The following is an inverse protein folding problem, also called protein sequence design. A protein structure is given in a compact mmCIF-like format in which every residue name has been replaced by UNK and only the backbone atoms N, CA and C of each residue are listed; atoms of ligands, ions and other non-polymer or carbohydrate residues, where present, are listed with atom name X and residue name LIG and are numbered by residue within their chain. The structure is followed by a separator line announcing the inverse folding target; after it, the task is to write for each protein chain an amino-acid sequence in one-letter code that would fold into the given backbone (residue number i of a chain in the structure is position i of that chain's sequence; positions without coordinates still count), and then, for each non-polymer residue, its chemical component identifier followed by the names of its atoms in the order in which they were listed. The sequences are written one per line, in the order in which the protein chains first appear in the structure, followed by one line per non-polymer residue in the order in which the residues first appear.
data_IF_222606443401
#
_entry.id   IF_222606443401
#
_cell.length_a   1.000
_cell.length_b   1.000
_cell.length_c   1.000
_cell.angle_alpha   90.00
_cell.angle_beta   90.00
_cell.angle_gamma   90.00
#
_symmetry.space_group_name_H-M   'P 1'
#
loop_
_entity.id
_entity.type
_entity.pdbx_description
1 polymer ?
#
# COMPACT_ATOMS: atom_id res chain seq x y z
N UNK A 1 -2.09 -7.86 57.21
CA UNK A 1 -2.58 -8.61 55.89
C UNK A 1 -2.44 -7.86 54.65
N UNK A 2 -1.36 -8.44 53.65
CA UNK A 2 -1.24 -8.19 52.35
C UNK A 2 -2.44 -8.44 51.77
N UNK A 3 -2.97 -7.22 50.85
CA UNK A 3 -4.23 -7.77 49.99
C UNK A 3 -3.29 -8.78 49.02
N UNK A 4 -4.39 -9.56 48.29
CA UNK A 4 -4.18 -9.77 47.25
C UNK A 4 -4.02 -9.63 45.95
N UNK A 5 -2.83 -8.97 45.17
CA UNK A 5 -2.85 -8.66 44.00
C UNK A 5 -3.88 -9.50 42.98
N UNK A 6 -4.54 -9.37 41.91
CA UNK A 6 -5.64 -9.85 41.40
C UNK A 6 -4.89 -9.37 40.37
N UNK A 7 -4.69 -10.74 39.51
CA UNK A 7 -3.49 -10.44 38.12
C UNK A 7 -4.83 -10.21 37.17
N UNK A 8 -4.85 -8.75 36.58
CA UNK A 8 -5.56 -8.03 35.47
C UNK A 8 -5.83 -9.60 34.61
N UNK A 9 -7.28 -10.30 34.30
CA UNK A 9 -7.14 -10.45 33.59
C UNK A 9 -7.58 -10.37 32.26
N UNK A 10 -5.87 -10.67 31.69
CA UNK A 10 -6.60 -10.31 30.43
C UNK A 10 -7.12 -11.39 29.34
N UNK A 11 -7.67 -10.94 28.72
CA UNK A 11 -8.84 -11.26 28.43
C UNK A 11 -8.54 -11.64 26.85
N UNK A 12 -8.66 -13.03 27.11
CA UNK A 12 -7.67 -13.64 25.74
C UNK A 12 -9.09 -13.40 24.74
N UNK A 13 -8.96 -12.76 23.55
CA UNK A 13 -9.99 -12.77 22.55
C UNK A 13 -9.78 -14.00 22.15
N UNK A 14 -10.60 -15.25 22.21
CA UNK A 14 -10.31 -16.16 21.19
C UNK A 14 -10.76 -15.99 19.68
N UNK A 15 -9.61 -16.45 18.58
CA UNK A 15 -9.37 -16.16 17.49
C UNK A 15 -10.65 -16.69 16.93
N UNK A 16 -11.58 -16.13 16.21
CA UNK A 16 -12.71 -16.29 15.53
C UNK A 16 -12.82 -16.86 14.20
N UNK A 17 -11.53 -16.78 14.11
CA UNK A 17 -10.80 -17.22 12.09
C UNK A 17 -9.58 -17.13 12.27
N UNK A 18 -9.05 -17.68 10.95
CA UNK A 18 -7.67 -18.21 11.00
C UNK A 18 -6.67 -17.05 10.70
N UNK A 19 -7.22 -15.40 10.85
CA UNK A 19 -6.85 -14.39 10.52
C UNK A 19 -6.66 -14.08 11.40
N UNK A 20 -7.65 -13.64 12.48
CA UNK A 20 -7.63 -13.23 13.97
C UNK A 20 -6.70 -14.08 14.86
N UNK A 21 -6.25 -15.62 14.39
CA UNK A 21 -5.04 -16.22 15.13
C UNK A 21 -3.96 -15.83 14.54
N UNK A 22 -3.74 -15.81 13.43
CA UNK A 22 -2.39 -15.22 12.38
C UNK A 22 -1.77 -14.01 12.92
N UNK A 23 -2.86 -12.92 13.62
CA UNK A 23 -2.85 -11.17 13.60
C UNK A 23 -2.31 -11.54 15.11
N UNK A 24 -2.08 -12.77 15.87
CA UNK A 24 -1.44 -12.72 17.08
C UNK A 24 -0.03 -13.12 17.61
N UNK A 25 0.40 -13.53 15.59
CA UNK A 25 1.81 -14.01 15.87
C UNK A 25 2.64 -13.24 14.59
N UNK A 26 1.76 -12.47 14.33
CA UNK A 26 2.68 -12.21 12.63
C UNK A 26 2.17 -10.70 12.28
N UNK A 27 2.85 -9.81 11.88
CA UNK A 27 2.34 -8.46 11.06
C UNK A 27 1.52 -8.70 9.79
N UNK A 28 0.32 -8.36 9.81
CA UNK A 28 -0.90 -8.56 8.66
C UNK A 28 -0.49 -7.59 7.94
N UNK A 29 -0.26 -8.10 6.33
CA UNK A 29 -0.21 -6.97 5.11
C UNK A 29 -0.60 -7.34 4.45
N UNK A 30 -1.42 -6.15 3.41
CA UNK A 30 -2.24 -6.80 2.19
C UNK A 30 -1.56 -5.78 0.82
N UNK A 31 -1.04 -7.28 0.28
CA UNK A 31 -0.69 -7.28 -1.24
C UNK A 31 -1.68 -7.05 -1.87
N UNK A 32 -2.04 -5.63 -2.49
CA UNK A 32 -2.68 -5.04 -3.48
C UNK A 32 -2.58 -3.49 -3.45
N UNK A 33 -3.23 -3.36 -4.77
CA UNK A 33 -3.21 -1.80 -5.30
C UNK A 33 -4.86 -1.69 -4.79
N UNK A 34 -5.88 -2.22 -4.82
CA UNK A 34 -7.07 -2.16 -4.10
C UNK A 34 -7.28 -1.16 -2.96
N UNK A 35 -7.70 -0.02 -2.95
CA UNK A 35 -8.37 0.70 -1.72
C UNK A 35 -9.60 0.16 -1.12
N UNK A 36 -10.36 -0.76 -1.41
CA UNK A 36 -11.20 -1.10 -1.21
C UNK A 36 -11.08 -1.99 -0.31
N UNK A 37 -10.38 -2.89 -0.58
CA UNK A 37 -9.91 -4.20 0.47
C UNK A 37 -8.94 -4.29 1.55
N UNK A 38 -8.24 -2.87 1.24
CA UNK A 38 -7.76 -2.43 2.55
C UNK A 38 -8.30 -1.47 3.75
N UNK A 39 -9.45 -1.14 3.07
CA UNK A 39 -10.93 -0.68 4.10
C UNK A 39 -11.45 -1.80 4.72
N UNK A 40 -12.18 -2.81 4.19
CA UNK A 40 -12.58 -3.99 4.45
C UNK A 40 -11.64 -4.52 5.62
N UNK A 41 -10.11 -5.33 5.08
CA UNK A 41 -9.40 -5.66 5.75
C UNK A 41 -8.25 -5.27 7.11
N UNK A 42 -8.17 -4.09 6.98
CA UNK A 42 -7.60 -3.01 8.10
C UNK A 42 -6.29 -3.54 8.07
N UNK A 43 -5.41 -3.79 7.32
CA UNK A 43 -4.04 -4.61 7.79
C UNK A 43 -3.18 -3.53 8.19
N UNK A 44 -2.28 -3.42 8.94
CA UNK A 44 -1.22 -3.15 9.31
C UNK A 44 -0.12 -1.77 8.17
N UNK A 45 0.03 -2.68 7.11
CA UNK A 45 1.50 -2.16 6.05
C UNK A 45 0.87 -2.49 4.87
N UNK A 46 0.92 -2.40 3.68
CA UNK A 46 0.44 -2.54 2.54
C UNK A 46 1.94 -2.53 1.62
N UNK A 47 1.69 -3.47 0.67
CA UNK A 47 2.53 -4.15 -0.19
C UNK A 47 1.86 -3.71 -1.58
N UNK A 48 2.42 -2.57 -2.28
CA UNK A 48 2.38 -2.72 -3.96
C UNK A 48 3.38 -2.92 -4.89
N UNK A 49 3.06 -3.65 -5.91
CA UNK A 49 4.06 -3.76 -7.34
C UNK A 49 3.23 -3.32 -8.87
N UNK A 50 4.02 -3.21 -9.84
CA UNK A 50 3.31 -2.67 -11.04
C UNK A 50 2.08 -3.15 -11.81
N UNK A 51 2.39 -4.61 -11.36
CA UNK A 51 1.19 -5.85 -11.84
C UNK A 51 -0.37 -5.02 -10.94
N UNK A 52 0.08 -4.86 -9.61
CA UNK A 52 -1.20 -4.48 -8.54
C UNK A 52 -1.93 -3.11 -9.28
N UNK A 53 -0.58 -2.06 -8.98
CA UNK A 53 -0.93 -0.90 -9.74
C UNK A 53 -1.66 -0.78 -11.42
N UNK A 54 -1.07 -1.66 -11.95
CA UNK A 54 -1.95 -1.80 -13.25
C UNK A 54 -3.58 -2.30 -13.36
N UNK A 55 -3.61 -3.34 -12.42
CA UNK A 55 -4.72 -4.06 -12.31
C UNK A 55 -5.88 -2.55 -11.62
N UNK A 56 -5.35 -2.22 -10.53
CA UNK A 56 -5.80 -1.21 -9.67
C UNK A 56 -6.56 -0.27 -10.95
N UNK A 57 -5.25 0.62 -11.13
CA UNK A 57 -5.63 1.58 -12.60
C UNK A 57 -6.67 1.32 -13.44
N UNK A 58 -7.04 -0.13 -13.83
CA UNK A 58 -8.21 0.06 -14.39
C UNK A 58 -9.54 0.30 -14.24
N UNK A 59 -9.83 0.15 -12.86
CA UNK A 59 -11.10 0.56 -12.32
C UNK A 59 -11.13 1.90 -12.18
N UNK A 60 -12.64 2.03 -12.80
CA UNK A 60 -13.22 3.42 -12.82
C UNK A 60 -13.11 4.30 -12.08
N UNK A 61 -12.81 4.29 -10.37
CA UNK A 61 -13.10 5.11 -9.08
C UNK A 61 -11.43 4.98 -8.88
N UNK A 62 -10.46 5.10 -9.84
CA UNK A 62 -8.99 5.49 -10.16
C UNK A 62 -8.60 6.47 -10.83
N UNK A 63 -9.73 6.87 -11.68
CA UNK A 63 -9.44 7.55 -13.32
C UNK A 63 -8.76 8.86 -12.51
N UNK A 64 -8.85 9.39 -11.26
CA UNK A 64 -8.64 10.39 -11.20
C UNK A 64 -7.17 10.42 -10.86
N UNK A 65 -6.39 9.58 -10.21
CA UNK A 65 -5.04 8.97 -10.01
C UNK A 65 -4.55 9.01 -11.46
N UNK A 66 -4.95 8.86 -12.22
CA UNK A 66 -3.83 8.78 -13.95
C UNK A 66 -4.16 9.89 -14.40
N UNK A 67 -5.17 10.78 -14.40
CA UNK A 67 -5.55 12.04 -14.94
C UNK A 67 -4.71 13.12 -14.16
N UNK A 68 -4.41 13.04 -13.09
CA UNK A 68 -3.64 13.70 -12.37
C UNK A 68 -2.05 12.92 -12.31
N UNK A 69 -1.74 11.98 -12.92
CA UNK A 69 -0.71 11.33 -13.27
C UNK A 69 0.24 12.17 -14.53
N UNK A 70 -1.18 11.98 -15.27
CA UNK A 70 -0.46 12.07 -17.06
C UNK A 70 -0.86 13.68 -16.87
N UNK A 71 -1.17 14.59 -16.01
CA UNK A 71 -1.16 16.08 -15.76
C UNK A 71 0.09 16.42 -15.43
N UNK A 72 0.53 16.01 -14.12
CA UNK A 72 1.85 15.80 -13.83
C UNK A 72 3.25 15.56 -14.81
N UNK A 73 3.04 14.50 -15.80
CA UNK A 73 4.32 14.43 -16.41
C UNK A 73 3.74 15.14 -17.67
N UNK A 74 2.58 15.57 -18.09
CA UNK A 74 2.75 16.88 -19.10
C UNK A 74 3.32 17.78 -18.92
N UNK A 75 3.24 18.57 -17.53
CA UNK A 75 3.79 19.58 -16.70
C UNK A 75 4.89 19.58 -16.55
N UNK A 76 5.54 18.87 -16.26
CA UNK A 76 6.99 18.82 -15.94
C UNK A 76 8.09 17.91 -16.51
N UNK A 77 7.29 16.96 -17.60
CA UNK A 77 8.36 16.32 -18.36
C UNK A 77 8.79 17.08 -19.47
N UNK A 78 9.86 16.89 -20.31
CA UNK A 78 10.45 17.47 -21.53
C UNK A 78 10.72 16.99 -22.41
N UNK A 79 10.67 15.71 -22.39
CA UNK A 79 10.70 15.01 -24.02
C UNK A 79 9.10 13.76 -23.56
N UNK A 80 8.98 13.01 -25.02
CA UNK A 80 7.45 12.11 -24.29
C UNK A 80 7.99 11.09 -23.48
N UNK A 81 9.04 10.68 -23.32
CA UNK A 81 9.74 9.52 -22.80
C UNK A 81 9.42 9.95 -21.12
N UNK A 82 10.06 11.19 -21.17
CA UNK A 82 10.20 12.03 -19.78
C UNK A 82 8.74 12.07 -18.86
N UNK A 83 7.53 12.57 -19.82
CA UNK A 83 6.46 12.85 -19.40
C UNK A 83 5.93 11.35 -19.00
N UNK A 84 6.19 10.54 -20.09
CA UNK A 84 5.69 9.20 -19.78
C UNK A 84 6.25 9.02 -18.21
N UNK A 85 7.43 8.73 -17.78
CA UNK A 85 8.08 8.11 -16.71
C UNK A 85 7.66 8.59 -15.48
N UNK A 86 7.76 10.25 -15.65
CA UNK A 86 6.93 11.09 -14.49
C UNK A 86 5.55 10.91 -14.68
N UNK A 87 4.89 10.41 -15.33
CA UNK A 87 3.30 10.21 -15.23
C UNK A 87 3.35 8.75 -14.27
N UNK A 88 4.39 7.71 -15.03
CA UNK A 88 4.26 6.31 -13.97
C UNK A 88 4.48 6.02 -12.74
N UNK A 89 5.63 7.00 -12.23
CA UNK A 89 6.25 7.71 -10.91
C UNK A 89 5.18 8.42 -10.22
N UNK A 90 4.09 9.24 -10.63
CA UNK A 90 3.09 10.26 -10.29
C UNK A 90 2.10 9.04 -10.03
N UNK A 91 1.50 8.35 -10.73
CA UNK A 91 0.87 7.33 -10.18
C UNK A 91 0.58 6.32 -9.20
N UNK A 92 2.28 5.47 -9.03
CA UNK A 92 2.07 4.80 -8.27
C UNK A 92 2.58 5.31 -7.09
N UNK A 93 3.40 6.78 -6.67
CA UNK A 93 3.22 7.46 -5.54
C UNK A 93 1.70 7.90 -4.77
N UNK A 94 0.98 8.19 -5.89
CA UNK A 94 -0.79 8.66 -5.63
C UNK A 94 -1.63 7.23 -5.41
N UNK A 95 -1.23 6.53 -5.92
CA UNK A 95 -1.47 5.02 -5.35
C UNK A 95 -1.23 4.74 -3.27
N UNK A 96 0.25 4.80 -3.64
CA UNK A 96 0.97 4.67 -2.56
C UNK A 96 0.43 5.62 -1.22
N UNK A 97 0.29 6.85 -1.42
CA UNK A 97 -0.53 8.18 -0.55
C UNK A 97 -1.95 7.58 -0.06
N UNK A 98 -2.34 7.35 -1.16
CA UNK A 98 -4.34 6.93 -0.85
C UNK A 98 -4.31 5.39 -0.07
N UNK A 99 -3.62 4.48 -0.51
CA UNK A 99 -3.39 4.06 0.88
C UNK A 99 -2.84 4.11 2.49
N UNK A 100 -1.63 4.88 2.16
CA UNK A 100 -1.25 5.33 3.85
C UNK A 100 -1.95 6.18 4.10
N UNK A 101 -3.38 6.65 3.33
CA UNK A 101 -4.45 7.14 4.85
C UNK A 101 -5.23 6.28 5.43
N UNK A 102 -4.95 4.86 5.27
CA UNK A 102 -5.49 3.44 5.48
C UNK A 102 -4.85 2.59 6.18
N UNK A 103 -3.82 2.43 6.20
CA UNK A 103 -2.79 1.87 7.14
C UNK A 103 -2.05 2.50 8.50
N UNK A 104 -2.09 2.04 9.31
CA UNK A 104 -0.68 2.78 10.25
C UNK A 104 0.99 2.31 10.01
N UNK A 105 0.76 1.81 9.07
CA UNK A 105 2.78 1.19 8.84
C UNK A 105 2.29 1.95 7.84
N UNK A 106 3.14 0.78 7.15
CA UNK A 106 3.81 1.45 5.76
C UNK A 106 3.55 1.13 4.45
N UNK A 107 3.65 1.49 3.38
CA UNK A 107 3.51 1.26 2.04
C UNK A 107 4.61 0.61 1.27
N UNK A 108 5.05 -0.12 0.52
CA UNK A 108 5.82 -0.53 -0.30
C UNK A 108 5.10 -0.09 -1.79
N UNK A 109 6.28 0.37 -2.55
CA UNK A 109 6.13 1.17 -4.08
C UNK A 109 7.15 -0.01 -4.66
N UNK A 110 7.19 -0.20 -5.75
CA UNK A 110 8.51 -0.84 -6.62
C UNK A 110 9.02 0.13 -7.68
N UNK A 111 9.95 0.22 -7.78
CA UNK A 111 10.80 1.39 -8.83
C UNK A 111 10.91 -0.07 -10.28
N UNK A 112 10.80 0.46 -11.31
CA UNK A 112 11.13 0.04 -12.30
C UNK A 112 11.84 -1.22 -12.97
N UNK A 113 10.92 -1.99 -12.62
CA UNK A 113 12.09 -3.37 -12.81
C UNK A 113 12.76 -3.67 -14.14
N UNK A 114 12.57 -2.46 -15.57
CA UNK A 114 13.55 -2.79 -16.34
C UNK A 114 14.91 -2.32 -15.69
N UNK A 115 15.20 -1.59 -14.60
CA UNK A 115 16.64 -0.78 -14.01
C UNK A 115 16.78 -1.76 -13.41
N UNK A 116 16.44 -2.97 -12.97
CA UNK A 116 17.12 -4.00 -11.86
C UNK A 116 18.28 -4.56 -12.23
N UNK A 117 18.90 -4.21 -13.04
CA UNK A 117 20.05 -4.58 -13.06
C UNK A 117 21.62 -3.38 -13.17
N UNK A 118 21.00 -2.06 -13.10
CA UNK A 118 21.50 -0.79 -13.06
C UNK A 118 21.44 -0.14 -11.51
N UNK A 119 22.57 -0.43 -10.91
CA UNK A 119 22.86 0.22 -9.37
C UNK A 119 22.85 1.44 -9.61
N UNK A 120 22.94 2.99 -10.09
CA UNK A 120 22.98 3.79 -9.75
C UNK A 120 21.38 4.30 -10.58
N UNK A 121 20.84 3.45 -11.43
CA UNK A 121 19.42 4.02 -11.86
C UNK A 121 18.01 3.48 -11.01
N UNK A 122 18.56 2.43 -9.95
CA UNK A 122 17.73 1.73 -9.39
C UNK A 122 18.00 2.74 -7.70
#
# INVERSE_FOLDING_TARGET
PRSPFSPNKIQTMEATNQFDALNKYTKIVADTGEISAIKEYKPIDATTNPSLILSAAKLPEYKYLINEACEYGKKEGKTDEDKLSLAFDRLAVGFGVEISKLVPGVVSTEVDARLSFDTEAT
#
